data_IF_513513506580
#
_entry.id   IF_513513506580
#
_cell.length_a   1.000
_cell.length_b   1.000
_cell.length_c   1.000
_cell.angle_alpha   90.00
_cell.angle_beta   90.00
_cell.angle_gamma   90.00
#
_symmetry.space_group_name_H-M   'P 1'
#
loop_
_entity.id
_entity.type
_entity.pdbx_description
1 polymer ?
#
# COMPACT_ATOMS: atom_id res chain seq x y z
N UNK A 1 -53.21 18.98 -29.96
CA UNK A 1 -52.81 19.26 -28.88
C UNK A 1 -51.95 18.19 -28.08
N UNK A 2 -50.66 17.97 -28.05
CA UNK A 2 -49.42 17.25 -28.14
C UNK A 2 -48.71 17.51 -27.20
N UNK A 3 -48.68 17.05 -25.57
CA UNK A 3 -47.78 17.22 -24.66
C UNK A 3 -46.81 16.85 -24.96
N UNK A 4 -45.87 17.87 -25.01
CA UNK A 4 -44.39 17.09 -25.46
C UNK A 4 -44.10 16.70 -24.03
N UNK A 5 -43.90 15.55 -23.15
CA UNK A 5 -42.94 15.22 -22.10
C UNK A 5 -42.17 15.43 -21.77
N UNK A 6 -41.20 16.14 -21.00
CA UNK A 6 -39.74 16.88 -20.88
C UNK A 6 -39.15 15.71 -20.77
N UNK A 7 -38.03 14.59 -21.23
CA UNK A 7 -37.25 13.78 -21.23
C UNK A 7 -35.63 14.26 -20.53
N UNK A 8 -35.89 15.26 -20.45
CA UNK A 8 -34.77 16.53 -20.05
C UNK A 8 -33.96 16.15 -18.43
N UNK A 9 -35.00 15.84 -17.50
CA UNK A 9 -34.32 15.68 -15.91
C UNK A 9 -34.01 14.09 -15.88
N UNK A 10 -33.85 13.44 -16.43
CA UNK A 10 -33.82 11.61 -16.61
C UNK A 10 -32.16 11.81 -16.82
N UNK A 11 -32.29 12.24 -18.07
CA UNK A 11 -30.47 12.28 -18.53
C UNK A 11 -29.33 12.85 -17.67
N UNK A 12 -29.66 13.79 -17.11
CA UNK A 12 -28.98 14.84 -16.22
C UNK A 12 -28.77 14.08 -15.12
N UNK A 13 -29.36 12.79 -14.29
CA UNK A 13 -29.20 12.18 -13.20
C UNK A 13 -28.28 10.71 -13.80
N UNK A 14 -28.46 10.19 -14.87
CA UNK A 14 -27.81 9.39 -15.31
C UNK A 14 -26.51 10.29 -15.87
N UNK A 15 -26.15 10.85 -15.86
CA UNK A 15 -24.77 11.95 -16.01
C UNK A 15 -23.78 11.83 -15.21
N UNK A 16 -24.45 12.17 -13.92
CA UNK A 16 -24.05 12.12 -12.48
C UNK A 16 -23.98 10.78 -11.91
N UNK A 17 -24.33 9.91 -11.97
CA UNK A 17 -24.45 8.71 -11.84
C UNK A 17 -23.32 7.90 -12.52
N UNK A 18 -22.69 8.63 -14.12
CA UNK A 18 -21.62 7.92 -14.35
C UNK A 18 -19.86 8.56 -13.61
N UNK A 19 -20.11 10.12 -13.38
CA UNK A 19 -19.59 11.17 -12.67
C UNK A 19 -18.83 10.71 -11.48
N UNK A 20 -19.70 9.47 -11.09
CA UNK A 20 -19.27 8.76 -9.38
C UNK A 20 -18.53 7.93 -9.41
N UNK A 21 -18.44 7.30 -10.63
CA UNK A 21 -16.96 6.31 -10.09
C UNK A 21 -16.38 6.99 -10.77
N UNK A 22 -15.43 7.93 -9.21
CA UNK A 22 -14.27 8.16 -9.01
C UNK A 22 -13.04 6.86 -9.45
N UNK A 23 -12.43 6.85 -10.46
CA UNK A 23 -11.59 5.83 -10.34
C UNK A 23 -10.82 6.07 -9.42
N UNK A 24 -10.73 5.32 -7.96
CA UNK A 24 -9.60 5.06 -7.02
C UNK A 24 -8.11 4.65 -8.29
N UNK A 25 -7.88 5.32 -8.73
CA UNK A 25 -6.46 5.17 -9.75
C UNK A 25 -5.60 4.50 -8.40
N UNK A 26 -4.92 3.52 -8.61
CA UNK A 26 -3.25 3.33 -8.02
C UNK A 26 -3.14 4.07 -8.38
N UNK A 27 -1.78 4.94 -7.11
CA UNK A 27 -0.98 5.48 -7.06
C UNK A 27 -0.05 5.05 -8.05
N UNK A 28 0.51 5.75 -9.07
CA UNK A 28 1.38 5.25 -9.94
C UNK A 28 2.81 5.16 -9.01
N UNK A 29 3.98 4.36 -9.68
CA UNK A 29 5.54 4.73 -8.66
C UNK A 29 5.98 5.88 -8.77
N UNK A 30 5.98 6.69 -9.65
CA UNK A 30 6.12 8.17 -9.96
C UNK A 30 5.40 8.91 -8.76
N UNK A 31 4.39 9.02 -8.86
CA UNK A 31 3.71 9.84 -7.36
C UNK A 31 4.32 9.22 -6.08
N UNK A 32 4.65 7.87 -6.26
CA UNK A 32 4.45 7.33 -4.50
C UNK A 32 6.22 8.09 -4.34
N UNK A 33 7.47 8.03 -5.41
CA UNK A 33 8.63 8.17 -5.35
C UNK A 33 8.99 9.40 -5.29
N UNK A 34 7.70 10.73 -5.80
CA UNK A 34 8.01 11.92 -5.55
C UNK A 34 7.32 12.22 -4.28
N UNK A 35 6.06 11.47 -3.77
CA UNK A 35 5.22 11.94 -2.22
C UNK A 35 6.79 11.34 -1.22
N UNK A 36 7.42 10.44 -1.88
CA UNK A 36 8.78 9.66 -0.42
C UNK A 36 10.02 11.58 -0.68
N UNK A 37 10.16 12.04 -1.35
CA UNK A 37 11.45 12.66 -2.12
C UNK A 37 10.79 13.99 -1.24
N UNK A 38 9.93 14.31 -1.50
CA UNK A 38 9.52 15.40 -0.82
C UNK A 38 9.31 15.88 0.55
N UNK A 39 8.61 14.36 1.13
CA UNK A 39 8.60 14.16 3.07
C UNK A 39 9.70 13.13 3.17
N UNK A 40 10.72 12.76 2.83
CA UNK A 40 11.47 11.81 3.60
C UNK A 40 11.81 11.99 4.98
N UNK A 41 11.95 13.48 5.47
CA UNK A 41 11.83 13.33 7.04
C UNK A 41 10.63 13.02 7.74
N UNK A 42 9.68 13.33 7.34
CA UNK A 42 8.29 12.57 7.69
C UNK A 42 7.98 11.28 7.51
N UNK A 43 8.50 10.46 6.47
CA UNK A 43 8.47 8.77 6.68
C UNK A 43 9.54 8.34 7.55
N UNK A 44 11.05 8.96 7.88
CA UNK A 44 11.74 8.88 9.12
C UNK A 44 10.98 8.85 10.05
N UNK A 45 10.31 10.36 10.60
CA UNK A 45 9.93 9.90 11.86
C UNK A 45 8.75 9.02 11.91
N UNK A 46 8.08 8.21 10.55
CA UNK A 46 7.05 7.20 11.06
C UNK A 46 7.87 6.47 11.96
N UNK A 47 9.18 5.97 10.62
CA UNK A 47 9.91 4.84 11.20
C UNK A 47 10.04 5.01 13.05
N UNK A 48 10.48 5.90 12.94
CA UNK A 48 11.41 6.04 14.36
C UNK A 48 10.25 6.30 15.08
N UNK A 49 9.42 6.86 15.16
CA UNK A 49 7.81 6.83 16.50
C UNK A 49 7.33 5.22 16.24
N UNK A 50 7.41 4.02 15.16
CA UNK A 50 6.93 2.79 15.00
C UNK A 50 8.03 1.73 15.74
N UNK A 51 9.28 2.45 15.71
CA UNK A 51 10.42 1.32 16.35
C UNK A 51 10.08 1.38 17.89
N UNK A 52 9.36 2.37 18.61
CA UNK A 52 10.03 2.58 19.70
C UNK A 52 8.79 1.89 20.79
N UNK A 53 7.84 1.36 19.64
CA UNK A 53 7.19 0.06 20.52
C UNK A 53 7.78 -1.09 20.47
N UNK A 54 7.08 -2.25 20.67
CA UNK A 54 6.64 -4.00 20.07
C UNK A 54 6.24 -4.06 18.88
N UNK A 55 5.73 -4.82 18.89
CA UNK A 55 4.71 -5.08 17.32
C UNK A 55 3.28 -3.91 17.40
N UNK A 56 3.19 -3.57 16.66
CA UNK A 56 1.64 -2.96 16.58
C UNK A 56 1.30 -2.84 15.10
N UNK A 57 0.16 -1.80 15.02
CA UNK A 57 -0.87 -1.73 13.73
C UNK A 57 -1.76 -0.45 14.02
N UNK A 58 -1.59 0.66 13.52
CA UNK A 58 -2.23 1.65 13.35
C UNK A 58 -3.16 2.30 12.53
N UNK A 59 -4.18 2.79 12.34
CA UNK A 59 -4.86 3.34 11.51
C UNK A 59 -5.79 4.14 12.25
N UNK A 60 -5.50 5.73 11.91
CA UNK A 60 -6.67 6.73 12.25
C UNK A 60 -7.78 6.43 11.82
N UNK A 61 -8.08 5.63 11.36
CA UNK A 61 -9.79 5.37 10.22
C UNK A 61 -10.17 3.96 11.02
N UNK A 62 -9.44 3.58 11.72
CA UNK A 62 -9.76 2.00 12.61
C UNK A 62 -10.32 2.44 14.04
N UNK A 63 -11.74 2.73 14.39
CA UNK A 63 -11.63 3.10 15.71
C UNK A 63 -11.38 1.66 16.56
N UNK A 64 -11.65 0.44 16.18
CA UNK A 64 -11.66 -1.16 16.80
C UNK A 64 -10.52 -1.40 17.44
N UNK A 65 -9.65 -0.65 16.77
CA UNK A 65 -8.07 -1.04 16.89
C UNK A 65 -7.39 -0.83 18.41
N UNK A 66 -7.39 -2.30 18.91
CA UNK A 66 -7.13 -2.52 20.67
C UNK A 66 -5.93 -2.64 20.73
N UNK A 67 -4.85 -1.92 19.72
CA UNK A 67 -3.30 -1.57 19.60
C UNK A 67 -2.89 -0.07 20.10
N UNK A 68 -4.24 0.49 19.49
CA UNK A 68 -3.72 2.39 19.84
C UNK A 68 -3.77 2.60 21.45
N UNK A 69 -3.90 1.73 22.26
CA UNK A 69 -3.98 1.84 23.56
C UNK A 69 -2.41 1.58 24.36
N UNK A 70 -1.42 1.08 23.45
CA UNK A 70 -0.27 0.92 24.15
C UNK A 70 0.53 2.54 23.66
N UNK A 71 0.01 2.87 22.41
CA UNK A 71 1.13 4.16 22.14
C UNK A 71 0.82 5.19 22.70
N UNK A 72 2.12 5.68 23.43
CA UNK A 72 1.60 7.70 23.81
C UNK A 72 0.69 7.98 23.25
N UNK A 73 -0.18 9.19 24.32
CA UNK A 73 -0.80 10.15 23.66
C UNK A 73 -0.13 11.03 22.57
N UNK A 74 1.00 11.57 22.86
CA UNK A 74 1.79 12.80 22.02
C UNK A 74 2.25 11.63 20.75
N UNK A 75 2.54 10.81 20.84
CA UNK A 75 3.10 9.84 19.37
C UNK A 75 1.72 9.70 18.61
N UNK A 76 0.51 9.06 19.22
CA UNK A 76 -0.51 9.39 18.72
C UNK A 76 -0.80 10.08 18.31
N UNK A 77 -1.05 11.79 18.25
CA UNK A 77 -1.23 12.94 18.27
C UNK A 77 -0.01 12.91 16.83
N UNK A 78 1.30 12.80 16.93
CA UNK A 78 2.10 12.79 15.78
C UNK A 78 1.85 12.09 14.56
N UNK A 79 1.43 10.86 14.97
CA UNK A 79 1.17 9.64 13.77
C UNK A 79 -0.14 10.13 12.97
N UNK A 80 -1.07 10.76 13.68
CA UNK A 80 -2.63 11.11 13.05
C UNK A 80 -2.13 12.04 12.30
N UNK A 81 -1.04 13.16 12.30
CA UNK A 81 -0.78 14.16 11.40
C UNK A 81 0.21 13.56 10.19
N UNK A 82 1.28 12.90 10.49
CA UNK A 82 2.07 12.30 9.44
C UNK A 82 1.36 11.33 8.72
N UNK A 83 0.03 10.52 9.50
CA UNK A 83 -0.27 10.00 8.44
C UNK A 83 -1.30 10.58 7.18
N UNK A 84 -1.98 11.54 8.10
CA UNK A 84 -3.12 12.81 7.06
C UNK A 84 -2.02 13.14 6.26
N UNK A 85 -0.60 13.97 6.56
CA UNK A 85 0.04 14.90 5.79
C UNK A 85 0.80 13.41 4.24
N UNK A 86 0.92 12.73 4.64
CA UNK A 86 1.45 11.39 3.69
C UNK A 86 0.71 10.96 2.60
N UNK A 87 -0.54 11.31 3.54
CA UNK A 87 -1.93 10.44 2.70
C UNK A 87 -2.15 8.92 2.78
N UNK A 88 -0.94 8.53 4.25
CA UNK A 88 -1.34 7.09 4.66
C UNK A 88 -2.73 6.61 4.86
N UNK A 89 -2.76 5.21 4.53
CA UNK A 89 -4.39 4.47 5.33
C UNK A 89 -3.96 3.86 6.80
N UNK A 90 -2.56 3.23 7.15
CA UNK A 90 -2.26 2.59 8.09
C UNK A 90 -0.64 2.62 8.41
N UNK A 91 0.00 2.31 9.56
CA UNK A 91 1.11 2.02 10.40
C UNK A 91 1.32 0.54 10.35
N UNK A 92 2.24 -0.33 10.19
CA UNK A 92 2.37 -1.53 10.70
C UNK A 92 3.82 -1.29 11.09
N UNK A 93 4.19 -2.13 12.02
CA UNK A 93 5.80 -2.43 12.82
C UNK A 93 5.58 -4.08 12.78
N UNK A 94 7.12 -4.92 12.28
CA UNK A 94 6.57 -6.43 12.40
C UNK A 94 7.35 -6.58 14.01
N UNK A 95 7.58 -5.75 14.61
CA UNK A 95 8.19 -6.10 16.08
C UNK A 95 10.21 -6.35 15.56
N UNK A 96 10.67 -6.34 14.92
CA UNK A 96 11.84 -7.23 14.42
C UNK A 96 12.69 -5.56 13.85
N UNK A 97 12.14 -5.81 12.51
CA UNK A 97 13.18 -4.51 11.86
C UNK A 97 12.43 -3.84 10.52
N UNK A 98 10.89 -4.38 9.97
CA UNK A 98 10.20 -3.85 9.13
C UNK A 98 9.12 -2.79 9.61
N UNK A 99 8.76 -2.04 8.56
CA UNK A 99 7.74 -1.41 8.92
C UNK A 99 7.45 -1.09 7.77
N UNK A 100 5.77 -1.40 7.20
CA UNK A 100 4.08 -1.00 6.38
C UNK A 100 3.60 0.20 6.50
N UNK A 101 3.97 0.94 5.53
CA UNK A 101 2.91 2.19 5.94
C UNK A 101 2.34 1.62 4.20
N UNK A 102 1.05 1.69 4.81
CA UNK A 102 -0.24 1.31 3.28
C UNK A 102 -0.80 2.83 2.81
N UNK A 103 -0.49 2.43 2.07
CA UNK A 103 -0.94 3.55 0.71
C UNK A 103 -2.22 3.31 0.12
N UNK A 104 -1.89 2.69 -0.32
CA UNK A 104 -3.71 2.15 -1.11
C UNK A 104 -3.87 0.84 -1.48
N UNK A 105 -5.21 0.36 -1.24
CA UNK A 105 -5.98 -0.98 -1.40
C UNK A 105 -7.08 -0.90 -2.53
N UNK A 106 -6.78 -2.06 -3.32
CA UNK A 106 -8.07 -2.48 -4.40
C UNK A 106 -8.84 -3.89 -4.45
N UNK A 107 -9.56 -3.72 -4.94
CA UNK A 107 -10.18 -5.67 -4.96
C UNK A 107 -11.10 -5.36 -4.20
N UNK A 108 -11.89 -6.84 -4.21
CA UNK A 108 -13.10 -6.98 -3.53
C UNK A 108 -12.94 -9.22 -3.19
N UNK A 109 -12.45 -9.15 -2.20
CA UNK A 109 -12.71 -10.83 -1.79
C UNK A 109 -11.97 -11.47 -2.23
N UNK A 110 -11.99 -11.80 -3.51
CA UNK A 110 -11.01 -12.62 -3.83
C UNK A 110 -10.25 -12.62 -5.01
N UNK A 111 -9.40 -11.35 -5.14
CA UNK A 111 -8.86 -11.40 -6.07
C UNK A 111 -8.84 -9.25 -5.60
N UNK A 112 -7.32 -8.82 -5.06
CA UNK A 112 -7.45 -7.85 -5.19
C UNK A 112 -5.75 -7.39 -4.89
N UNK A 113 -5.43 -6.16 -4.22
CA UNK A 113 -3.72 -5.96 -4.26
C UNK A 113 -3.82 -4.45 -2.43
N UNK A 114 -2.89 -4.36 -2.85
CA UNK A 114 -1.87 -3.11 -2.20
C UNK A 114 -0.66 -2.75 -2.66
N UNK A 115 -0.81 -1.43 -2.56
CA UNK A 115 0.50 -0.58 -2.71
C UNK A 115 1.07 0.07 -1.59
N UNK A 116 2.21 -0.10 -1.20
CA UNK A 116 2.65 0.57 0.10
C UNK A 116 4.25 0.86 -0.41
N UNK A 117 4.59 1.53 1.29
CA UNK A 117 6.06 1.98 0.97
C UNK A 117 6.46 0.86 2.39
N UNK A 118 7.51 0.39 2.66
CA UNK A 118 8.51 -1.03 3.07
C UNK A 118 9.49 -0.13 3.65
N UNK A 119 9.78 -0.02 5.21
CA UNK A 119 10.97 -0.01 5.31
C UNK A 119 11.65 -1.47 5.84
N UNK A 120 12.85 -1.91 5.30
CA UNK A 120 12.91 -3.14 5.27
C UNK A 120 15.01 -3.40 4.68
N UNK A 121 15.48 -2.88 5.72
CA UNK A 121 17.10 -3.13 5.02
C UNK A 121 17.66 -3.99 4.68
N UNK A 122 17.11 -5.25 5.27
CA UNK A 122 17.16 -6.61 5.26
C UNK A 122 16.70 -7.20 3.54
N UNK A 123 15.49 -6.86 3.15
CA UNK A 123 14.96 -7.03 2.37
C UNK A 123 15.37 -8.06 0.79
N UNK A 124 16.70 -7.63 0.90
CA UNK A 124 17.55 -8.20 -0.54
C UNK A 124 17.80 -9.89 -0.18
N UNK A 125 18.81 -9.12 0.60
CA UNK A 125 18.82 -11.25 1.70
C UNK A 125 17.66 -12.10 1.97
N UNK A 126 16.67 -11.36 2.45
CA UNK A 126 15.70 -12.22 2.44
C UNK A 126 14.91 -13.23 1.71
N UNK A 127 14.80 -11.74 0.18
CA UNK A 127 14.30 -12.43 -0.70
C UNK A 127 15.39 -13.43 -1.46
N UNK A 128 16.51 -13.25 -1.58
CA UNK A 128 17.64 -14.39 -2.09
C UNK A 128 17.77 -15.58 -1.53
N UNK A 129 17.34 -15.61 -0.40
CA UNK A 129 17.60 -16.58 0.84
C UNK A 129 16.10 -17.32 0.09
N UNK A 130 15.09 -16.90 -0.01
CA UNK A 130 13.42 -17.80 -0.41
C UNK A 130 14.22 -17.92 -1.37
N UNK A 131 14.51 -17.18 -2.41
CA UNK A 131 14.12 -17.86 -3.96
C UNK A 131 15.58 -19.00 -3.94
N UNK A 132 16.72 -19.02 -3.09
CA UNK A 132 17.33 -20.16 -2.98
C UNK A 132 16.54 -21.11 -2.19
N UNK A 133 15.45 -21.32 -1.47
CA UNK A 133 14.93 -22.32 -0.62
C UNK A 133 13.80 -23.23 -1.52
N UNK A 134 13.26 -22.03 -2.39
CA UNK A 134 12.49 -22.63 -3.62
C UNK A 134 13.09 -23.19 -4.86
N UNK A 135 13.94 -22.97 -5.13
CA UNK A 135 14.82 -23.50 -5.89
C UNK A 135 15.23 -25.01 -5.46
N UNK A 136 15.50 -25.13 -4.12
CA UNK A 136 15.95 -26.50 -3.63
C UNK A 136 14.83 -26.95 -3.27
N UNK A 137 13.65 -26.84 -3.24
CA UNK A 137 12.54 -27.82 -3.43
C UNK A 137 11.35 -27.40 -4.24
N UNK A 138 11.37 -28.45 -5.56
CA UNK A 138 10.63 -28.41 -6.83
C UNK A 138 9.49 -28.91 -6.27
N UNK A 139 8.87 -29.70 -5.30
CA UNK A 139 7.64 -29.59 -4.69
C UNK A 139 6.75 -28.62 -4.49
N UNK A 140 7.40 -27.46 -3.76
CA UNK A 140 6.80 -25.96 -3.76
C UNK A 140 6.25 -25.60 -4.87
N UNK A 141 5.17 -25.71 -5.16
CA UNK A 141 3.72 -25.31 -5.48
C UNK A 141 4.52 -23.27 -5.39
N UNK A 142 5.04 -22.80 -6.33
CA UNK A 142 5.10 -21.15 -6.17
C UNK A 142 4.09 -20.74 -6.91
N UNK A 143 3.24 -20.11 -6.00
CA UNK A 143 1.64 -19.18 -6.07
C UNK A 143 2.69 -17.66 -5.88
N UNK A 144 3.73 -17.47 -5.55
CA UNK A 144 3.48 -15.41 -5.45
C UNK A 144 5.45 -15.65 -5.68
N UNK A 145 5.54 -14.77 -7.11
CA UNK A 145 6.46 -14.89 -7.54
C UNK A 145 7.00 -12.96 -6.81
N UNK A 146 8.00 -13.59 -5.88
CA UNK A 146 8.23 -11.64 -4.99
C UNK A 146 9.77 -12.27 -5.47
N UNK A 147 10.09 -10.15 -5.82
CA UNK A 147 10.81 -9.86 -6.89
C UNK A 147 11.61 -8.30 -6.38
N UNK A 148 12.54 -7.51 -6.47
CA UNK A 148 13.06 -7.04 -6.48
C UNK A 148 13.50 -6.46 -7.78
N UNK A 149 12.65 -4.99 -8.15
CA UNK A 149 13.04 -4.35 -9.63
C UNK A 149 13.29 -2.67 -9.42
N UNK A 150 14.10 -2.58 -10.68
CA UNK A 150 13.72 -1.01 -10.96
C UNK A 150 12.78 -0.54 -11.91
N UNK A 151 12.12 -1.55 -12.31
CA UNK A 151 10.90 -1.29 -13.06
C UNK A 151 10.30 -0.89 -12.76
N UNK A 152 8.97 -0.01 -13.22
CA UNK A 152 7.62 0.63 -12.63
C UNK A 152 6.63 -0.96 -12.42
N UNK A 153 6.32 -1.12 -11.21
CA UNK A 153 5.66 -2.20 -10.55
C UNK A 153 4.49 -2.37 -11.01
N UNK A 154 3.80 -1.50 -12.09
CA UNK A 154 2.72 -1.40 -12.60
C UNK A 154 2.57 -2.07 -13.66
N UNK A 155 3.57 -1.43 -14.70
CA UNK A 155 3.91 -2.44 -15.73
C UNK A 155 4.55 -3.76 -15.04
N UNK A 156 5.48 -4.04 -14.49
CA UNK A 156 5.69 -4.91 -14.14
C UNK A 156 4.99 -6.36 -13.91
N UNK A 157 3.73 -5.66 -13.02
CA UNK A 157 2.68 -6.54 -12.43
C UNK A 157 1.81 -7.26 -13.32
N UNK A 158 1.60 -6.45 -14.67
CA UNK A 158 0.62 -6.91 -15.84
C UNK A 158 1.73 -7.99 -16.48
N UNK A 159 2.64 -8.37 -16.19
CA UNK A 159 3.11 -9.62 -16.87
C UNK A 159 3.70 -11.17 -16.03
N UNK A 160 2.58 -10.87 -15.17
CA UNK A 160 2.01 -12.29 -14.18
C UNK A 160 0.76 -12.20 -14.26
N UNK A 161 0.41 -13.53 -14.22
CA UNK A 161 -1.00 -14.34 -14.17
C UNK A 161 -1.12 -14.80 -12.60
N UNK A 162 -0.14 -15.17 -11.81
CA UNK A 162 0.32 -15.10 -10.28
C UNK A 162 0.09 -14.51 -9.54
N UNK A 163 -0.35 -14.77 -8.47
CA UNK A 163 -0.05 -14.08 -6.93
C UNK A 163 1.19 -13.28 -7.03
N UNK A 164 1.69 -11.95 -6.98
CA UNK A 164 3.08 -11.20 -6.88
C UNK A 164 3.24 -10.56 -5.70
N UNK A 165 4.33 -10.61 -5.68
CA UNK A 165 5.46 -9.44 -4.33
C UNK A 165 5.89 -8.86 -4.92
N UNK A 166 6.01 -7.79 -5.42
CA UNK A 166 6.75 -6.74 -6.27
C UNK A 166 7.79 -5.14 -5.07
N UNK A 167 8.76 -5.16 -5.04
CA UNK A 167 9.39 -4.06 -4.65
C UNK A 167 10.41 -3.80 -5.45
N UNK A 168 10.15 -2.24 -5.24
CA UNK A 168 10.55 -0.68 -6.03
C UNK A 168 11.95 -0.43 -5.10
N UNK A 169 13.36 -0.35 -5.01
CA UNK A 169 14.14 0.38 -4.40
C UNK A 169 13.97 1.83 -4.51
N UNK A 170 13.52 2.38 -3.24
CA UNK A 170 13.36 3.96 -3.48
C UNK A 170 15.12 4.42 -2.41
N UNK A 171 15.44 4.31 -1.14
CA UNK A 171 16.85 4.46 -1.20
C UNK A 171 16.57 4.26 0.72
N UNK A 172 17.94 4.22 1.22
CA UNK A 172 18.31 4.13 2.67
C UNK A 172 17.10 2.53 3.29
N UNK A 173 16.68 1.49 2.40
CA UNK A 173 16.25 0.60 3.12
C UNK A 173 14.72 0.47 2.58
N UNK A 174 13.94 1.59 1.84
CA UNK A 174 13.05 2.56 1.80
C UNK A 174 12.73 1.85 0.13
N UNK A 175 11.58 0.81 0.21
CA UNK A 175 10.99 0.29 -1.30
C UNK A 175 9.40 0.57 -1.04
N UNK A 176 8.92 0.84 -2.40
CA UNK A 176 7.65 0.66 -2.80
C UNK A 176 7.24 -0.61 -3.07
N UNK A 177 6.12 -1.27 -2.63
CA UNK A 177 5.78 -2.35 -2.15
C UNK A 177 4.66 -2.77 -3.03
N UNK A 178 4.66 -3.52 -3.99
CA UNK A 178 2.77 -3.98 -4.66
C UNK A 178 2.51 -5.24 -4.44
N UNK A 179 1.59 -5.69 -3.55
CA UNK A 179 0.84 -6.78 -3.29
C UNK A 179 0.06 -6.85 -4.46
N UNK A 180 -0.58 -8.05 -5.53
CA UNK A 180 -1.51 -8.92 -5.82
C UNK A 180 -1.95 -10.25 -6.12
N UNK A 181 -3.15 -10.18 -5.52
CA UNK A 181 -3.30 -11.81 -5.71
C UNK A 181 -3.94 -12.15 -6.40
N UNK A 182 -4.15 -13.44 -7.26
CA UNK A 182 -4.97 -14.13 -8.41
C UNK A 182 -5.84 -15.00 -7.60
#
# INVERSE_FOLDING_TARGET
>A
MVMSKSLTPFLIVFVFLFLGCARNNMPSDHQMLENFNLNESEFERLRNISVKYDRFYYSPYDETDSTAYIISYKDKKELDSLIKKLDIMSIQYDGISEVYLLFHTWGISVSGGYKEYIYAPNLKDKIENYNKEVALDPTTEMYIVERITEEDLDQVSQRYSVSIELYRPIKNGWYIHLSREY
#
